data_IF_207254016940
#
_entry.id   IF_207254016940
#
_cell.length_a   1.000
_cell.length_b   1.000
_cell.length_c   1.000
_cell.angle_alpha   90.00
_cell.angle_beta   90.00
_cell.angle_gamma   90.00
#
_symmetry.space_group_name_H-M   'P 1'
#
loop_
_entity.id
_entity.type
_entity.pdbx_description
1 polymer ?
#
# COMPACT_ATOMS: atom_id res chain seq x y z
N UNK A 1 9.51 10.85 12.23
CA UNK A 1 8.42 12.22 11.36
C UNK A 1 6.77 12.03 11.91
N UNK A 2 6.55 12.77 11.83
CA UNK A 2 4.26 12.51 11.82
C UNK A 2 3.57 11.84 11.45
N UNK A 3 3.51 11.06 11.89
CA UNK A 3 2.51 9.91 11.31
C UNK A 3 1.17 9.55 11.84
N UNK A 4 0.12 9.27 11.18
CA UNK A 4 -1.04 9.09 12.14
C UNK A 4 -1.38 7.41 12.32
N UNK A 5 -1.36 7.44 13.78
CA UNK A 5 -0.79 6.40 14.34
C UNK A 5 -2.43 5.84 15.04
N UNK A 6 -2.40 4.61 14.87
CA UNK A 6 -3.77 3.77 15.54
C UNK A 6 -2.84 3.42 17.19
N UNK A 7 -2.98 3.61 18.34
CA UNK A 7 -2.68 3.72 19.30
C UNK A 7 -3.36 2.46 19.56
N UNK A 8 -4.35 2.28 20.09
CA UNK A 8 -5.55 1.30 19.89
C UNK A 8 -6.62 1.49 19.27
N UNK A 9 -7.90 0.47 19.90
CA UNK A 9 -9.25 0.82 19.63
C UNK A 9 -9.73 2.18 19.84
N UNK A 10 -10.31 2.74 19.08
CA UNK A 10 -10.72 4.28 19.28
C UNK A 10 -10.06 5.34 19.92
N UNK A 11 -8.63 5.19 19.31
CA UNK A 11 -7.53 6.19 20.10
C UNK A 11 -6.18 6.43 18.56
N UNK A 12 -6.53 7.34 17.90
CA UNK A 12 -5.59 8.05 17.01
C UNK A 12 -4.84 9.11 17.18
N UNK A 13 -3.36 8.95 16.75
CA UNK A 13 -2.41 10.21 17.62
C UNK A 13 -1.93 10.33 16.22
N UNK A 14 -1.83 11.92 15.63
CA UNK A 14 -0.58 12.26 15.05
C UNK A 14 0.48 12.68 15.90
N UNK A 15 1.48 11.77 15.75
CA UNK A 15 3.43 12.16 16.38
C UNK A 15 3.69 11.43 15.76
N UNK A 16 5.51 11.69 16.23
CA UNK A 16 6.26 11.20 15.77
C UNK A 16 7.00 9.50 16.11
N UNK A 17 6.66 8.84 15.18
CA UNK A 17 6.37 7.13 15.39
C UNK A 17 7.69 7.21 15.15
N UNK A 18 8.46 6.57 15.97
CA UNK A 18 9.50 6.04 16.48
C UNK A 18 9.74 5.00 15.19
N UNK A 19 10.97 4.63 14.20
CA UNK A 19 11.32 4.18 12.91
C UNK A 19 10.68 2.82 12.63
N UNK A 20 9.60 3.18 12.40
CA UNK A 20 9.35 1.98 11.46
C UNK A 20 11.09 1.38 10.81
N UNK A 21 10.68 -0.10 11.40
CA UNK A 21 11.83 -0.84 11.19
C UNK A 21 12.93 -0.05 10.64
N UNK A 22 14.13 0.03 11.02
CA UNK A 22 15.39 1.24 10.58
C UNK A 22 15.71 0.48 9.25
N UNK A 23 15.30 -1.14 9.17
CA UNK A 23 15.38 -1.70 7.50
C UNK A 23 14.50 -1.75 6.51
N UNK A 24 13.33 -1.31 6.79
CA UNK A 24 11.83 -0.67 5.82
C UNK A 24 12.45 0.95 5.51
N UNK A 25 12.97 1.47 5.93
CA UNK A 25 13.92 2.79 5.27
C UNK A 25 14.94 3.01 4.56
N UNK A 26 15.60 1.79 4.65
CA UNK A 26 17.04 1.66 4.16
C UNK A 26 16.27 1.21 2.26
N UNK A 27 16.86 2.19 1.29
CA UNK A 27 16.63 2.48 0.16
C UNK A 27 17.58 1.11 -0.47
N UNK A 28 16.82 0.31 -0.61
CA UNK A 28 17.39 -1.07 -1.60
C UNK A 28 18.03 -1.14 -2.99
N UNK A 29 18.92 -1.49 -3.74
CA UNK A 29 18.74 -1.19 -5.23
C UNK A 29 17.71 -1.35 -6.38
N UNK A 30 16.57 -1.91 -5.88
CA UNK A 30 15.22 -2.11 -6.49
C UNK A 30 14.40 -1.54 -5.97
N UNK A 31 14.74 -1.13 -4.96
CA UNK A 31 13.43 -0.17 -4.36
C UNK A 31 13.05 1.52 -4.89
N UNK A 32 12.18 2.78 -4.57
CA UNK A 32 12.07 3.68 -4.71
C UNK A 32 11.73 4.61 -3.22
N UNK A 33 12.29 5.59 -3.07
CA UNK A 33 12.01 6.35 -2.11
C UNK A 33 10.58 7.23 -2.37
N UNK A 34 9.53 7.45 -1.97
CA UNK A 34 8.43 8.04 -2.37
C UNK A 34 7.98 9.00 -1.18
N UNK A 35 7.88 10.57 -1.24
CA UNK A 35 7.17 11.16 -0.78
C UNK A 35 5.45 10.89 -1.21
N UNK A 36 4.55 10.65 -0.06
CA UNK A 36 3.29 10.83 -0.07
C UNK A 36 2.74 11.99 0.06
N UNK A 37 1.49 12.14 -1.10
CA UNK A 37 0.88 13.47 -1.20
C UNK A 37 -0.72 13.08 -1.03
N UNK A 38 -1.52 11.77 -1.36
CA UNK A 38 -2.68 11.38 -1.09
C UNK A 38 -2.44 10.13 -0.72
N UNK A 39 -3.38 9.68 0.42
CA UNK A 39 -3.58 8.50 1.16
C UNK A 39 -5.22 8.46 1.22
N UNK A 40 -5.78 7.31 0.47
CA UNK A 40 -6.94 7.48 0.81
C UNK A 40 -7.67 6.57 1.66
N UNK A 41 -8.68 6.04 2.71
CA UNK A 41 -9.23 5.86 3.96
C UNK A 41 -10.35 4.54 3.39
N UNK A 42 -9.85 3.46 3.78
CA UNK A 42 -10.34 2.42 3.17
C UNK A 42 -11.03 2.10 4.40
N UNK A 43 -12.38 1.36 4.02
CA UNK A 43 -13.09 0.41 5.48
C UNK A 43 -12.47 -0.64 6.24
N UNK A 44 -11.33 -0.89 5.81
CA UNK A 44 -10.46 -1.88 6.72
C UNK A 44 -10.06 -0.59 7.48
N UNK A 45 -9.17 0.21 7.79
CA UNK A 45 -8.99 1.37 8.29
C UNK A 45 -10.20 1.63 9.28
N UNK A 46 -11.11 1.90 9.11
CA UNK A 46 -12.36 2.15 9.86
C UNK A 46 -12.56 1.24 10.64
N UNK A 47 -12.21 -0.03 10.27
CA UNK A 47 -12.32 -1.30 10.93
C UNK A 47 -11.46 -1.69 11.84
N UNK A 48 -10.00 -1.49 11.65
CA UNK A 48 -9.21 -1.49 12.46
C UNK A 48 -9.21 -0.64 13.98
N UNK A 49 -9.42 0.93 13.35
CA UNK A 49 -9.82 2.01 14.36
C UNK A 49 -10.93 1.46 15.22
N UNK A 50 -12.52 0.53 15.04
CA UNK A 50 -13.54 0.80 15.44
C UNK A 50 -13.34 -0.64 16.05
N UNK A 51 -12.61 -1.52 15.64
CA UNK A 51 -13.17 -3.08 16.25
C UNK A 51 -11.70 -3.22 17.30
N UNK A 52 -10.26 -2.54 16.53
CA UNK A 52 -9.28 -3.34 16.44
C UNK A 52 -8.56 -4.61 15.82
N UNK A 53 -9.57 -4.99 15.08
CA UNK A 53 -8.72 -6.52 14.13
C UNK A 53 -9.86 -6.37 13.18
N UNK A 54 -9.49 -7.59 12.02
CA UNK A 54 -9.85 -8.03 10.79
C UNK A 54 -9.51 -9.31 10.90
N UNK A 55 -11.12 -10.21 10.86
CA UNK A 55 -10.53 -11.75 11.35
C UNK A 55 -9.34 -11.83 12.22
N UNK A 56 -8.00 -12.74 11.55
CA UNK A 56 -7.03 -13.14 12.26
C UNK A 56 -6.27 -11.96 12.83
N UNK A 57 -6.46 -11.02 11.98
CA UNK A 57 -5.61 -9.64 11.99
C UNK A 57 -5.85 -8.69 13.39
N UNK A 58 -5.30 -9.08 14.04
CA UNK A 58 -5.39 -8.16 15.37
C UNK A 58 -4.78 -7.31 15.59
N UNK A 59 -4.51 -5.81 15.92
CA UNK A 59 -4.08 -4.56 16.33
C UNK A 59 -3.35 -5.20 18.29
N UNK A 60 -2.29 -5.18 18.13
CA UNK A 60 -1.70 -5.50 18.84
C UNK A 60 -0.76 -4.55 20.01
N UNK A 61 -0.29 -3.82 19.08
CA UNK A 61 0.92 -3.17 19.03
C UNK A 61 0.58 -1.46 18.26
N UNK A 62 0.94 -0.01 18.60
CA UNK A 62 0.85 0.91 17.91
C UNK A 62 1.02 0.79 16.31
N UNK A 63 0.54 0.84 15.55
CA UNK A 63 0.69 1.15 13.72
C UNK A 63 -0.01 2.10 13.09
N UNK A 64 0.38 2.26 12.01
CA UNK A 64 0.20 3.28 11.06
C UNK A 64 -0.67 2.57 10.34
N UNK A 65 -2.05 3.41 9.99
CA UNK A 65 -3.04 2.76 8.92
C UNK A 65 -2.61 3.22 7.52
N UNK A 66 -3.92 2.86 6.83
CA UNK A 66 -4.07 3.41 5.07
C UNK A 66 -2.70 2.95 4.20
N UNK A 67 -3.27 2.49 3.29
CA UNK A 67 -2.62 1.54 1.52
C UNK A 67 -2.71 2.04 0.42
N UNK A 68 -4.12 2.76 0.29
CA UNK A 68 -4.43 3.58 -0.76
C UNK A 68 -3.75 4.51 -1.21
N UNK A 69 -2.29 4.84 -1.98
CA UNK A 69 -1.48 5.83 -2.57
C UNK A 69 -0.99 6.12 -3.18
N UNK A 70 -0.69 7.67 -3.72
CA UNK A 70 -0.07 8.44 -4.37
C UNK A 70 1.37 9.34 -3.80
N UNK A 71 2.00 9.58 -4.68
CA UNK A 71 2.69 10.14 -4.27
C UNK A 71 4.12 10.24 -5.61
N UNK A 72 4.86 10.89 -5.27
CA UNK A 72 6.14 11.76 -5.80
C UNK A 72 7.37 10.97 -5.71
N UNK A 73 7.90 10.03 -6.31
CA UNK A 73 9.60 9.44 -6.57
C UNK A 73 10.70 10.51 -6.17
N UNK A 74 11.17 10.71 -4.71
CA UNK A 74 12.46 11.14 -4.03
C UNK A 74 13.74 11.10 -4.31
N UNK A 75 13.31 9.29 -4.45
CA UNK A 75 15.20 8.73 -4.48
C UNK A 75 14.65 7.65 -5.32
N UNK A 76 15.47 6.81 -6.32
CA UNK A 76 15.71 5.65 -6.72
C UNK A 76 16.99 4.41 -6.37
N UNK A 77 16.64 3.33 -6.24
CA UNK A 77 17.99 2.48 -5.93
C UNK A 77 18.40 2.15 -7.52
N UNK A 78 19.53 1.55 -7.35
CA UNK A 78 20.77 1.74 -8.60
C UNK A 78 20.08 0.80 -9.42
N UNK A 79 19.06 -0.46 -9.25
CA UNK A 79 18.78 -1.01 -10.56
C UNK A 79 17.15 -0.85 -10.69
N UNK A 80 16.92 0.15 -10.22
CA UNK A 80 15.33 0.70 -11.13
C UNK A 80 15.63 1.66 -12.33
N UNK A 81 14.83 0.84 -13.47
CA UNK A 81 15.09 1.66 -14.67
C UNK A 81 14.02 2.12 -15.39
N UNK A 82 13.19 2.00 -14.74
CA UNK A 82 11.82 2.47 -15.38
C UNK A 82 11.01 3.43 -14.44
N UNK A 83 12.11 4.10 -13.17
CA UNK A 83 11.35 5.52 -12.66
C UNK A 83 12.57 6.22 -12.48
N UNK A 84 11.69 7.54 -11.70
CA UNK A 84 12.65 8.20 -11.88
C UNK A 84 12.56 9.22 -11.01
N UNK A 85 13.56 10.00 -10.18
CA UNK A 85 13.31 11.24 -9.14
C UNK A 85 12.39 12.33 -10.29
N UNK A 86 11.17 12.87 -9.15
CA UNK A 86 10.46 13.54 -9.89
C UNK A 86 8.72 12.90 -10.59
N UNK A 87 9.17 11.69 -10.77
CA UNK A 87 8.19 10.56 -11.16
C UNK A 87 6.68 10.37 -10.09
N UNK A 88 5.73 10.85 -10.61
CA UNK A 88 3.98 11.10 -10.07
C UNK A 88 4.09 9.32 -9.69
N UNK A 89 3.48 8.71 -9.25
CA UNK A 89 2.95 7.78 -8.81
C UNK A 89 2.16 7.12 -7.78
N UNK A 90 1.43 5.69 -8.47
CA UNK A 90 0.68 4.78 -7.43
C UNK A 90 1.34 3.44 -7.04
N UNK A 91 1.14 3.05 -5.80
CA UNK A 91 1.89 2.40 -5.25
C UNK A 91 0.43 0.60 -4.89
N UNK A 92 1.22 -0.44 -5.53
CA UNK A 92 0.54 -1.79 -5.35
C UNK A 92 0.81 -2.09 -3.53
N UNK A 93 -0.21 -1.82 -2.78
CA UNK A 93 0.34 -1.97 -1.13
C UNK A 93 0.96 -3.37 -0.82
N UNK A 94 0.64 -4.56 -1.62
CA UNK A 94 1.06 -5.91 -1.28
C UNK A 94 2.24 -6.47 -1.95
N UNK A 95 3.01 -6.69 -1.31
CA UNK A 95 4.14 -6.93 -1.60
C UNK A 95 4.44 -8.41 -1.27
N UNK A 96 4.59 -9.79 -3.04
CA UNK A 96 4.23 -11.20 -1.99
C UNK A 96 6.14 -11.35 -1.98
N UNK A 97 5.68 -12.96 -1.44
CA UNK A 97 7.04 -13.62 -1.66
C UNK A 97 7.27 -14.24 -2.57
N UNK A 98 8.59 -13.74 -3.24
CA UNK A 98 8.59 -14.69 -4.50
C UNK A 98 9.06 -15.92 -4.49
N UNK A 99 9.15 -16.87 -3.46
CA UNK A 99 9.43 -18.14 -3.34
C UNK A 99 7.93 -18.78 -3.19
N UNK A 100 7.33 -18.12 -2.57
CA UNK A 100 5.69 -18.38 -2.41
C UNK A 100 4.92 -18.92 -3.77
N UNK A 101 4.31 -20.73 -4.06
CA UNK A 101 3.78 -21.28 -4.88
C UNK A 101 2.71 -20.41 -5.78
N UNK A 102 1.83 -19.74 -5.12
CA UNK A 102 1.27 -18.76 -5.64
C UNK A 102 1.44 -18.00 -6.16
N UNK A 103 2.93 -17.00 -5.57
CA UNK A 103 3.41 -16.07 -6.43
C UNK A 103 4.12 -16.64 -7.91
N UNK A 104 4.81 -17.99 -8.02
CA UNK A 104 5.43 -18.26 -8.75
C UNK A 104 4.18 -19.19 -9.62
N UNK A 105 3.36 -19.42 -9.49
CA UNK A 105 2.05 -19.00 -10.55
C UNK A 105 1.12 -18.23 -10.76
N UNK A 106 2.01 -16.88 -10.71
CA UNK A 106 1.34 -15.58 -11.26
C UNK A 106 -0.03 -15.39 -9.95
N UNK A 107 -0.25 -15.87 -9.43
CA UNK A 107 -1.42 -15.65 -8.52
C UNK A 107 -1.36 -14.99 -6.78
N UNK A 108 -0.43 -14.01 -7.13
CA UNK A 108 0.10 -13.45 -6.04
C UNK A 108 -0.16 -12.90 -4.86
N UNK A 109 -1.29 -12.65 -5.56
CA UNK A 109 -2.35 -11.84 -5.12
C UNK A 109 -3.24 -12.06 -3.86
N UNK A 110 -2.86 -13.91 -3.91
CA UNK A 110 -3.47 -14.87 -3.22
C UNK A 110 -2.08 -15.36 -2.37
N UNK A 111 -1.18 -15.05 -2.05
CA UNK A 111 0.20 -15.48 -1.33
C UNK A 111 0.09 -15.87 -0.17
N UNK A 112 0.02 -16.26 0.75
CA UNK A 112 -0.40 -16.43 2.48
C UNK A 112 0.98 -15.43 3.36
N UNK A 113 1.61 -15.23 2.15
CA UNK A 113 3.00 -14.62 2.96
C UNK A 113 3.27 -13.19 2.57
N UNK A 114 2.21 -12.52 1.95
CA UNK A 114 1.77 -11.38 1.57
C UNK A 114 2.07 -10.35 2.68
N UNK A 115 3.46 -9.33 2.27
CA UNK A 115 3.07 -8.63 3.21
C UNK A 115 2.80 -7.05 2.55
N UNK A 116 1.58 -6.82 3.30
CA UNK A 116 0.41 -6.31 2.72
C UNK A 116 0.37 -4.72 3.63
N UNK A 117 0.48 -3.60 3.35
CA UNK A 117 0.77 -2.52 4.14
C UNK A 117 -0.61 -2.27 5.15
N UNK A 118 -0.96 -1.52 5.94
CA UNK A 118 -2.06 -1.57 7.36
C UNK A 118 -2.78 -2.81 7.61
N UNK A 119 -2.09 -4.21 7.69
CA UNK A 119 -2.42 -5.25 8.32
C UNK A 119 -1.40 -5.53 9.01
N UNK A 120 -1.73 -6.25 10.45
CA UNK A 120 -1.52 -6.30 11.45
C UNK A 120 -0.67 -7.25 11.00
N UNK A 121 0.83 -7.45 11.22
CA UNK A 121 1.97 -6.27 12.19
C UNK A 121 2.57 -5.59 11.10
N UNK A 122 2.05 -5.29 9.87
CA UNK A 122 2.90 -4.25 8.80
C UNK A 122 1.80 -2.82 8.91
N UNK A 123 2.94 -2.16 8.84
CA UNK A 123 2.78 -0.71 9.50
C UNK A 123 2.15 -0.07 7.62
N UNK A 124 1.21 0.72 7.77
CA UNK A 124 0.71 1.27 6.30
C UNK A 124 1.11 2.70 6.42
N UNK A 125 0.61 3.38 5.48
CA UNK A 125 1.52 4.44 4.69
C UNK A 125 0.85 5.78 4.60
N UNK A 126 0.11 6.06 6.21
CA UNK A 126 -0.35 7.32 7.09
C UNK A 126 0.46 7.99 7.37
N UNK A 127 1.71 8.71 6.51
CA UNK A 127 3.22 9.15 7.05
C UNK A 127 3.65 9.75 5.74
N UNK A 128 5.02 10.71 5.81
CA UNK A 128 5.15 11.64 5.01
C UNK A 128 5.84 10.77 3.78
N UNK A 129 6.58 9.54 4.02
CA UNK A 129 7.62 9.28 3.24
C UNK A 129 7.68 7.50 3.52
N UNK A 130 7.78 6.66 2.34
CA UNK A 130 8.11 5.18 2.56
C UNK A 130 9.04 4.90 1.53
N UNK A 131 9.93 3.65 1.74
CA UNK A 131 10.42 2.49 0.85
C UNK A 131 9.51 2.07 0.13
N UNK A 132 9.95 1.39 -1.14
CA UNK A 132 8.55 0.67 -1.84
C UNK A 132 9.47 -0.33 -3.12
N UNK A 133 9.15 -1.46 -3.13
CA UNK A 133 9.96 -2.06 -4.34
C UNK A 133 9.42 -1.32 -5.73
N UNK A 134 10.37 -1.05 -6.59
CA UNK A 134 10.24 -0.51 -7.79
C UNK A 134 9.12 -1.43 -8.85
N UNK A 135 9.46 -2.68 -8.67
CA UNK A 135 7.83 -3.24 -9.53
C UNK A 135 7.02 -3.11 -9.09
N UNK A 136 6.56 -2.65 -7.90
CA UNK A 136 5.36 -2.71 -7.04
C UNK A 136 4.60 -1.00 -7.31
N UNK A 137 5.87 -0.01 -7.75
CA UNK A 137 5.40 1.26 -7.86
C UNK A 137 5.35 1.31 -9.61
N UNK A 138 3.95 2.30 -9.89
CA UNK A 138 3.42 2.57 -11.30
C UNK A 138 3.52 3.97 -11.45
N UNK A 139 3.61 4.80 -12.64
CA UNK A 139 4.32 5.78 -13.16
C UNK A 139 2.69 6.30 -13.74
N UNK A 140 2.25 7.62 -12.98
CA UNK A 140 0.98 7.83 -13.46
C UNK A 140 1.26 8.58 -14.98
N UNK A 141 -0.02 9.09 -15.70
CA UNK A 141 0.12 9.46 -16.91
C UNK A 141 -0.01 10.76 -16.09
N UNK A 142 0.25 11.72 -17.22
CA UNK A 142 -0.14 13.56 -16.64
C UNK A 142 -1.40 14.25 -16.42
N UNK A 143 -2.26 13.39 -17.07
CA UNK A 143 -3.85 13.86 -16.52
C UNK A 143 -4.22 13.66 -15.68
N UNK A 144 -3.38 12.57 -14.79
CA UNK A 144 -4.19 11.50 -13.64
C UNK A 144 -3.68 12.72 -12.62
N UNK A 145 -4.58 13.04 -11.68
CA UNK A 145 -4.12 13.61 -10.40
C UNK A 145 -3.71 12.59 -9.28
N UNK A 146 -3.40 13.37 -8.24
CA UNK A 146 -3.23 12.24 -7.28
C UNK A 146 -4.31 11.44 -5.93
N UNK A 147 -5.56 12.31 -6.23
CA UNK A 147 -6.16 11.32 -5.58
C UNK A 147 -7.14 10.53 -6.49
N UNK A 148 -6.90 10.55 -7.73
CA UNK A 148 -7.65 9.34 -8.68
C UNK A 148 -6.39 8.46 -8.59
N UNK A 149 -4.92 8.45 -8.49
CA UNK A 149 -4.25 7.72 -8.54
C UNK A 149 -4.63 6.88 -7.15
N UNK A 150 -4.29 7.19 -5.96
CA UNK A 150 -4.93 6.57 -4.57
C UNK A 150 -5.81 5.48 -4.88
N UNK A 151 -7.15 5.90 -5.78
CA UNK A 151 -8.35 5.22 -5.64
C UNK A 151 -7.93 4.12 -6.83
N UNK A 152 -6.68 4.20 -7.46
CA UNK A 152 -6.27 3.32 -8.29
C UNK A 152 -6.19 1.50 -7.45
N UNK A 153 -5.98 1.65 -6.24
CA UNK A 153 -6.00 0.36 -5.41
C UNK A 153 -7.16 0.11 -5.21
N UNK A 154 -8.34 0.73 -4.56
CA UNK A 154 -9.91 -0.33 -4.48
C UNK A 154 -10.24 -0.47 -6.07
N UNK A 155 -9.95 0.92 -6.97
CA UNK A 155 -10.39 0.59 -8.23
C UNK A 155 -9.80 -0.92 -8.87
N UNK A 156 -8.82 -1.74 -8.94
CA UNK A 156 -7.79 -2.66 -9.05
C UNK A 156 -8.77 -3.60 -8.74
N UNK A 157 -9.43 -3.57 -7.34
CA UNK A 157 -10.01 -4.97 -6.78
C UNK A 157 -11.04 -4.66 -7.25
N UNK A 158 -11.98 -3.78 -7.97
CA UNK A 158 -13.36 -4.03 -8.73
C UNK A 158 -12.88 -4.68 -9.95
N UNK A 159 -11.77 -4.20 -10.61
CA UNK A 159 -11.60 -4.78 -12.11
C UNK A 159 -11.55 -5.89 -11.92
N UNK A 160 -10.48 -6.32 -11.01
CA UNK A 160 -10.27 -8.16 -10.78
C UNK A 160 -11.41 -8.68 -10.20
N UNK A 161 -12.20 -8.18 -9.51
CA UNK A 161 -14.07 -9.11 -9.59
C UNK A 161 -14.86 -9.09 -10.58
N UNK A 162 -14.75 -7.84 -11.08
CA UNK A 162 -15.35 -7.94 -12.52
C UNK A 162 -14.86 -8.88 -13.92
N UNK A 163 -13.27 -9.06 -13.67
CA UNK A 163 -13.30 -9.99 -14.48
C UNK A 163 -13.21 -11.60 -14.37
N UNK A 164 -12.88 -12.18 -12.62
CA UNK A 164 -13.37 -13.29 -11.86
C UNK A 164 -14.77 -13.44 -12.02
N UNK A 165 -16.02 -12.37 -12.53
CA UNK A 165 -17.29 -13.04 -12.54
C UNK A 165 -17.60 -13.41 -14.29
N UNK A 166 -16.69 -12.89 -14.78
CA UNK A 166 -16.56 -13.01 -16.22
C UNK A 166 -18.15 -11.89 -16.79
N UNK A 167 -18.32 -10.63 -16.23
CA UNK A 167 -19.13 -10.34 -16.63
C UNK A 167 -19.61 -9.43 -17.68
N UNK A 168 -20.36 -9.67 -18.60
CA UNK A 168 -20.06 -9.17 -19.71
C UNK A 168 -21.17 -8.06 -20.31
N UNK A 169 -21.28 -6.84 -21.06
CA UNK A 169 -22.20 -6.02 -21.90
C UNK A 169 -23.57 -6.86 -22.02
N UNK A 170 -24.46 -6.07 -21.29
CA UNK A 170 -26.30 -6.72 -21.60
C UNK A 170 -26.48 -8.10 -20.28
N UNK A 171 -25.17 -8.22 -19.45
CA UNK A 171 -25.64 -9.49 -17.68
C UNK A 171 -26.65 -8.87 -17.09
N UNK A 172 -27.34 -9.15 -16.48
CA UNK A 172 -28.14 -8.78 -15.32
C UNK A 172 -27.72 -9.63 -14.13
N UNK A 173 -27.51 -8.56 -12.96
CA UNK A 173 -26.92 -9.14 -11.99
C UNK A 173 -27.87 -8.95 -10.79
#
# INVERSE_FOLDING_TARGET
>A
MKSLVLEKMDDLSLRDFPAIDKEEEVLGPHDVRIKLHTVGICGSDVHYYTHGKIGPFVVKEPMILGHEASGTVIETGAAVSHLAVGDRVCMEPGVPDPNARATQLGMYNIDPNVRFWATPPVHGILRPTCVHPGAFTFKLPDNVSFGEAAMVEPLAVGVHSATKAKIKPGDIG
#
